data_IF_003394262841
#
_entry.id   IF_003394262841
#
_cell.length_a   1.000
_cell.length_b   1.000
_cell.length_c   1.000
_cell.angle_alpha   90.00
_cell.angle_beta   90.00
_cell.angle_gamma   90.00
#
_symmetry.space_group_name_H-M   'P 1'
#
loop_
_entity.id
_entity.type
_entity.pdbx_description
1 polymer ?
#
# COMPACT_ATOMS: atom_id res chain seq x y z
N UNK A 1 -40.37 2.33 -45.00
CA UNK A 1 -40.06 3.17 -43.62
C UNK A 1 -40.22 2.83 -42.24
N UNK A 2 -41.17 2.04 -41.94
CA UNK A 2 -41.85 1.75 -40.60
C UNK A 2 -40.66 0.39 -39.88
N UNK A 3 -39.94 -0.52 -40.74
CA UNK A 3 -38.85 -1.71 -40.22
C UNK A 3 -37.59 -1.04 -39.69
N UNK A 4 -37.14 0.03 -40.18
CA UNK A 4 -36.02 0.53 -40.14
C UNK A 4 -36.02 1.58 -38.71
N UNK A 5 -36.92 2.20 -38.75
CA UNK A 5 -37.39 2.58 -36.77
C UNK A 5 -36.82 1.52 -35.97
N UNK A 6 -37.71 0.91 -35.95
CA UNK A 6 -37.74 -0.28 -35.12
C UNK A 6 -35.97 -1.15 -34.67
N UNK A 7 -35.31 -1.44 -35.97
CA UNK A 7 -34.12 -1.19 -35.27
C UNK A 7 -33.23 -0.58 -34.79
N UNK A 8 -33.38 0.89 -35.62
CA UNK A 8 -32.58 2.03 -34.36
C UNK A 8 -32.91 2.19 -32.68
N UNK A 9 -34.44 2.30 -32.56
CA UNK A 9 -34.77 1.80 -31.06
C UNK A 9 -34.43 0.87 -30.14
N UNK A 10 -34.70 -0.33 -30.87
CA UNK A 10 -33.39 -1.92 -30.45
C UNK A 10 -32.39 -1.32 -29.85
N UNK A 11 -31.81 -1.03 -31.14
CA UNK A 11 -29.95 -0.78 -30.82
C UNK A 11 -29.79 -0.06 -29.42
N UNK A 12 -30.59 1.11 -30.09
CA UNK A 12 -30.53 2.25 -28.52
C UNK A 12 -30.63 2.13 -27.30
N UNK A 13 -32.09 1.03 -27.22
CA UNK A 13 -32.19 0.50 -25.87
C UNK A 13 -31.49 -0.72 -25.66
N UNK A 14 -30.71 -1.49 -26.42
CA UNK A 14 -29.87 -2.32 -25.99
C UNK A 14 -28.29 -2.06 -25.82
N UNK A 15 -28.18 -0.69 -26.15
CA UNK A 15 -26.78 0.16 -25.96
C UNK A 15 -26.97 0.63 -24.28
N UNK A 16 -28.23 1.56 -23.97
CA UNK A 16 -28.62 1.96 -22.17
C UNK A 16 -29.08 0.79 -21.87
N UNK A 17 -28.74 -0.14 -22.11
CA UNK A 17 -28.99 -1.57 -21.12
C UNK A 17 -27.60 -1.83 -20.15
N UNK A 18 -26.30 -1.76 -21.22
CA UNK A 18 -25.30 -1.71 -21.12
C UNK A 18 -24.50 -0.97 -20.40
N UNK A 19 -24.66 0.37 -20.32
CA UNK A 19 -23.92 1.46 -19.67
C UNK A 19 -24.46 1.62 -18.12
N UNK A 20 -25.25 0.61 -17.42
CA UNK A 20 -25.44 0.36 -15.73
C UNK A 20 -24.10 0.26 -15.03
N UNK A 21 -23.42 1.33 -14.82
CA UNK A 21 -22.55 1.87 -14.22
C UNK A 21 -22.66 0.78 -12.67
N UNK A 22 -21.84 -0.52 -12.54
CA UNK A 22 -22.26 -1.08 -11.15
C UNK A 22 -21.92 -0.16 -10.18
N UNK A 23 -22.38 -0.08 -9.27
CA UNK A 23 -22.18 0.54 -7.65
C UNK A 23 -21.07 0.17 -7.47
N UNK A 24 -20.24 1.48 -7.09
CA UNK A 24 -19.05 1.11 -6.17
C UNK A 24 -19.14 0.01 -4.62
N UNK A 25 -18.65 -1.05 -4.58
CA UNK A 25 -18.86 -2.21 -3.57
C UNK A 25 -17.90 -1.88 -2.12
N UNK A 26 -17.75 -2.04 -1.16
CA UNK A 26 -16.99 -1.95 0.42
C UNK A 26 -17.54 -3.42 0.61
N UNK A 27 -16.64 -4.62 0.61
CA UNK A 27 -16.83 -5.66 1.46
C UNK A 27 -15.40 -5.54 2.64
N UNK A 28 -15.85 -6.11 3.38
CA UNK A 28 -15.12 -6.43 4.81
C UNK A 28 -14.10 -8.02 4.43
N UNK A 29 -13.17 -8.00 3.93
CA UNK A 29 -12.88 -9.50 3.80
C UNK A 29 -11.45 -10.04 4.60
N UNK A 30 -11.66 -9.26 5.85
CA UNK A 30 -10.53 -10.14 6.85
C UNK A 30 -11.31 -10.17 8.17
N UNK A 31 -11.02 -10.45 9.41
CA UNK A 31 -10.79 -10.27 10.51
C UNK A 31 -10.54 -8.83 11.06
N UNK A 32 -10.93 -8.01 11.85
CA UNK A 32 -10.10 -6.86 12.83
C UNK A 32 -9.03 -7.07 13.41
N UNK A 33 -7.54 -6.48 12.86
CA UNK A 33 -6.25 -6.79 13.52
C UNK A 33 -6.07 -5.24 14.25
N UNK A 34 -4.84 -5.23 14.55
CA UNK A 34 -4.48 -4.00 15.41
C UNK A 34 -3.72 -2.81 14.61
N UNK A 35 -2.95 -2.80 13.62
CA UNK A 35 -3.00 -1.93 12.20
C UNK A 35 -2.60 -2.81 11.19
N UNK A 36 -3.38 -2.87 10.32
CA UNK A 36 -3.18 -3.68 9.01
C UNK A 36 -2.52 -2.26 8.37
N UNK A 37 -1.31 -2.86 7.46
CA UNK A 37 -0.71 -2.15 6.75
C UNK A 37 0.38 -3.03 5.24
N UNK A 38 0.68 -2.12 4.68
CA UNK A 38 1.71 -3.04 3.81
C UNK A 38 1.12 -3.45 2.61
N UNK A 39 0.16 -3.46 2.32
CA UNK A 39 -0.93 -4.59 1.23
C UNK A 39 -0.24 -5.10 0.06
N UNK A 40 0.24 -6.27 -0.42
CA UNK A 40 1.22 -6.50 -1.25
C UNK A 40 0.27 -7.63 -2.27
N UNK A 41 -0.16 -7.86 -3.67
CA UNK A 41 -0.69 -8.16 -4.13
C UNK A 41 0.21 -9.46 -4.79
N UNK A 42 0.46 -10.61 -4.84
CA UNK A 42 1.29 -12.02 -4.93
C UNK A 42 -0.04 -11.85 -6.24
N UNK A 43 0.92 -11.83 -7.73
CA UNK A 43 0.09 -12.28 -8.94
C UNK A 43 0.26 -13.49 -9.36
N UNK A 44 1.38 -14.02 -8.84
CA UNK A 44 1.57 -15.64 -9.15
C UNK A 44 1.00 -16.61 -8.47
N UNK A 45 0.91 -16.24 -7.23
CA UNK A 45 -0.13 -17.24 -5.98
C UNK A 45 -1.49 -16.49 -6.36
N UNK A 46 -1.94 -15.86 -6.32
CA UNK A 46 -3.23 -15.05 -6.43
C UNK A 46 -3.66 -14.22 -5.05
N UNK A 47 -2.89 -14.51 -4.10
CA UNK A 47 -3.07 -13.96 -2.77
C UNK A 47 -2.46 -12.35 -2.66
N UNK A 48 -3.04 -12.25 -1.14
CA UNK A 48 -2.31 -10.96 -0.57
C UNK A 48 -1.93 -10.80 0.50
N UNK A 49 -0.96 -10.45 0.78
CA UNK A 49 -0.11 -10.57 1.73
C UNK A 49 -0.12 -8.83 2.61
N UNK A 50 -0.28 -8.92 4.14
CA UNK A 50 -0.05 -7.84 4.91
C UNK A 50 0.44 -7.65 5.54
N UNK A 51 0.60 -6.47 6.47
CA UNK A 51 1.25 -6.41 7.81
C UNK A 51 0.36 -6.35 9.41
N UNK A 52 0.39 -6.74 10.53
CA UNK A 52 -0.11 -6.10 11.41
C UNK A 52 0.83 -5.53 12.47
N UNK A 53 1.32 -3.86 12.42
CA UNK A 53 2.92 -3.66 12.27
C UNK A 53 2.90 -4.52 14.29
N UNK A 54 2.17 -3.19 15.11
CA UNK A 54 2.28 -3.83 16.51
C UNK A 54 1.82 -5.33 17.02
N UNK A 55 1.32 -6.21 16.34
CA UNK A 55 0.76 -7.50 16.39
C UNK A 55 1.87 -8.04 15.55
N UNK A 56 3.03 -7.72 15.07
CA UNK A 56 4.56 -8.71 14.54
C UNK A 56 3.69 -9.69 13.61
N UNK A 57 2.72 -9.12 12.91
CA UNK A 57 2.30 -10.70 12.02
C UNK A 57 2.74 -10.19 10.62
N UNK A 58 3.13 -10.87 9.10
CA UNK A 58 2.94 -11.39 8.73
C UNK A 58 1.63 -11.77 8.39
N UNK A 59 0.64 -11.48 7.30
CA UNK A 59 -0.78 -12.30 6.90
C UNK A 59 -0.69 -12.27 5.63
N UNK A 60 -1.65 -13.28 5.14
CA UNK A 60 -1.75 -13.80 3.79
C UNK A 60 -3.09 -14.24 3.89
N UNK A 61 -3.95 -13.36 2.98
CA UNK A 61 -5.42 -13.56 2.37
C UNK A 61 -5.42 -14.30 1.49
N UNK A 62 -6.20 -15.06 0.88
CA UNK A 62 -7.20 -16.05 -0.34
C UNK A 62 -8.11 -15.43 -0.46
N UNK A 63 -7.90 -14.53 -1.16
CA UNK A 63 -9.73 -14.01 -1.98
C UNK A 63 -10.16 -15.09 -2.21
N UNK A 64 -10.54 -16.21 -2.21
CA UNK A 64 -11.10 -17.56 -3.35
C UNK A 64 -11.71 -18.19 -1.91
N UNK A 65 -10.93 -18.47 -1.06
CA UNK A 65 -11.58 -18.92 -0.23
C UNK A 65 -12.41 -17.81 1.25
N UNK A 66 -11.94 -17.18 1.10
CA UNK A 66 -11.78 -16.09 2.32
C UNK A 66 -10.60 -15.98 3.67
N UNK A 67 -9.92 -17.53 3.32
CA UNK A 67 -8.83 -17.60 4.74
C UNK A 67 -7.85 -16.49 4.78
N UNK A 68 -7.29 -16.34 6.29
CA UNK A 68 -6.38 -15.86 6.52
C UNK A 68 -5.54 -16.83 7.42
N UNK A 69 -4.11 -16.64 6.51
CA UNK A 69 -2.80 -16.72 7.77
C UNK A 69 -2.05 -16.18 7.98
N UNK A 70 -1.65 -16.82 9.20
CA UNK A 70 -0.52 -15.68 9.56
C UNK A 70 0.90 -16.26 10.56
N UNK A 71 1.96 -15.13 10.33
CA UNK A 71 3.33 -15.95 10.30
C UNK A 71 3.99 -14.89 11.27
N UNK A 72 4.09 -15.11 13.11
CA UNK A 72 4.29 -14.19 13.88
C UNK A 72 5.80 -14.07 13.46
N UNK A 73 6.54 -12.71 13.83
CA UNK A 73 7.83 -12.57 13.46
C UNK A 73 8.36 -11.75 15.03
N UNK A 74 9.17 -12.62 15.48
CA UNK A 74 9.58 -12.51 16.73
C UNK A 74 11.34 -11.32 17.03
N UNK A 75 10.60 -9.73 16.12
CA UNK A 75 11.56 -8.85 15.91
C UNK A 75 11.26 -7.46 15.99
N UNK A 76 10.26 -7.82 16.63
CA UNK A 76 10.03 -6.05 16.62
C UNK A 76 8.73 -5.90 15.70
N UNK A 77 8.07 -4.43 15.54
CA UNK A 77 7.13 -4.06 14.74
C UNK A 77 7.29 -4.12 13.33
N UNK A 78 6.33 -4.79 12.72
CA UNK A 78 6.69 -5.42 11.21
C UNK A 78 5.58 -4.43 10.30
N UNK A 79 6.71 -3.70 9.58
CA UNK A 79 6.18 -2.65 9.04
C UNK A 79 5.45 -2.85 7.55
N UNK A 80 6.17 -3.46 6.75
CA UNK A 80 5.94 -3.56 5.22
C UNK A 80 6.35 -4.85 4.99
N UNK A 81 5.96 -5.61 4.04
CA UNK A 81 6.04 -6.71 3.41
C UNK A 81 6.25 -7.28 2.06
N UNK A 82 6.90 -7.33 1.11
CA UNK A 82 7.19 -7.83 -0.27
C UNK A 82 7.38 -9.01 -0.50
N UNK A 83 7.41 -9.64 -1.88
CA UNK A 83 7.52 -11.13 -2.26
C UNK A 83 9.05 -10.70 -2.84
N UNK A 84 9.66 -12.22 -2.79
CA UNK A 84 11.28 -11.84 -3.45
C UNK A 84 10.80 -12.34 -4.73
N UNK A 85 11.88 -12.04 -5.97
CA UNK A 85 11.68 -12.28 -6.91
C UNK A 85 11.84 -13.89 -7.36
N UNK A 86 11.04 -14.71 -8.19
CA UNK A 86 12.05 -15.94 -8.49
C UNK A 86 11.24 -16.77 -7.66
N UNK A 87 10.86 -16.52 -6.38
CA UNK A 87 10.39 -17.52 -5.17
C UNK A 87 8.88 -17.27 -4.96
N UNK A 88 8.56 -18.35 -4.25
CA UNK A 88 6.77 -18.70 -3.61
C UNK A 88 7.01 -18.60 -1.90
N UNK A 89 7.98 -18.67 -1.68
CA UNK A 89 8.18 -19.06 0.20
C UNK A 89 8.84 -18.45 0.58
N UNK A 90 9.49 -16.74 -0.20
CA UNK A 90 10.25 -16.01 0.49
C UNK A 90 9.93 -14.47 0.21
N UNK A 91 9.61 -14.04 1.59
CA UNK A 91 9.13 -12.54 1.44
C UNK A 91 10.09 -11.65 2.32
N UNK A 92 10.20 -10.41 1.75
CA UNK A 92 11.30 -9.48 2.48
C UNK A 92 10.14 -8.66 3.16
N UNK A 93 10.62 -8.52 4.62
CA UNK A 93 9.82 -7.34 5.26
C UNK A 93 10.80 -6.38 6.21
N UNK A 94 10.27 -5.58 6.66
CA UNK A 94 10.77 -3.97 7.63
C UNK A 94 10.10 -4.30 8.92
N UNK A 95 11.23 -4.87 9.75
CA UNK A 95 10.94 -5.37 11.39
C UNK A 95 11.73 -4.55 11.99
N UNK A 96 11.08 -3.91 13.13
CA UNK A 96 12.28 -2.53 13.54
C UNK A 96 12.77 -2.14 12.74
N UNK A 97 14.14 -1.43 12.74
CA UNK A 97 14.87 -1.20 12.17
C UNK A 97 15.58 -1.87 10.66
N UNK A 98 15.17 -2.88 11.15
CA UNK A 98 15.75 -4.32 10.61
C UNK A 98 15.07 -4.37 8.81
N UNK A 99 15.80 -4.73 7.81
CA UNK A 99 15.37 -5.83 6.55
C UNK A 99 15.39 -7.01 6.61
N UNK A 100 14.43 -7.68 6.97
CA UNK A 100 14.61 -9.00 7.30
C UNK A 100 13.84 -10.12 5.87
N UNK A 101 14.72 -11.02 5.69
CA UNK A 101 13.96 -12.08 4.39
C UNK A 101 13.49 -13.19 5.21
N UNK A 102 12.04 -13.81 5.26
CA UNK A 102 11.47 -14.50 5.77
C UNK A 102 11.16 -16.01 5.12
N UNK A 103 11.36 -17.00 5.83
CA UNK A 103 10.69 -18.00 5.07
C UNK A 103 9.60 -18.60 5.44
N UNK A 104 8.38 -18.25 4.49
CA UNK A 104 7.22 -18.94 4.43
C UNK A 104 6.44 -18.88 3.58
N UNK A 105 5.78 -20.07 3.07
CA UNK A 105 4.78 -20.21 1.72
C UNK A 105 3.64 -19.87 2.03
N UNK A 106 3.00 -19.29 3.31
CA UNK A 106 1.91 -18.71 3.63
C UNK A 106 0.52 -19.90 3.18
N UNK A 107 0.86 -21.24 3.90
CA UNK A 107 0.11 -21.95 3.24
C UNK A 107 -1.33 -22.55 4.95
N UNK A 108 -0.24 -21.99 5.95
CA UNK A 108 -0.74 -22.34 7.63
C UNK A 108 0.10 -21.44 8.33
N UNK A 109 -0.98 -21.32 9.16
CA UNK A 109 -0.15 -20.30 10.70
C UNK A 109 1.21 -20.66 11.18
N UNK A 110 2.21 -19.45 11.11
CA UNK A 110 3.53 -19.84 11.79
C UNK A 110 3.65 -19.38 13.22
N UNK A 111 3.83 -19.88 14.01
CA UNK A 111 4.00 -19.23 15.78
C UNK A 111 5.35 -18.07 16.05
N UNK A 112 6.45 -18.87 15.06
CA UNK A 112 7.31 -18.70 15.40
C UNK A 112 8.13 -18.56 13.74
N UNK A 113 7.86 -17.49 12.99
CA UNK A 113 8.31 -17.86 11.51
C UNK A 113 10.01 -18.00 11.27
N UNK A 114 10.76 -18.71 10.47
CA UNK A 114 12.37 -18.32 10.27
C UNK A 114 12.27 -17.13 9.44
N UNK A 115 13.35 -16.65 10.29
CA UNK A 115 13.84 -15.21 9.21
C UNK A 115 15.22 -15.21 9.60
N UNK A 116 16.14 -14.35 8.67
CA UNK A 116 17.40 -13.88 8.36
C UNK A 116 17.34 -12.51 8.30
N UNK A 117 18.15 -11.55 9.32
CA UNK A 117 18.15 -10.40 8.89
C UNK A 117 19.01 -9.57 7.97
N UNK A 118 18.78 -9.05 7.29
CA UNK A 118 19.82 -8.66 5.91
C UNK A 118 20.64 -7.55 6.11
N UNK A 119 19.89 -6.41 6.65
CA UNK A 119 20.63 -5.34 7.09
C UNK A 119 19.72 -4.42 8.16
N UNK A 120 20.73 -3.61 8.60
CA UNK A 120 19.95 -2.51 9.67
C UNK A 120 20.04 -1.42 8.38
N UNK A 121 18.97 -0.81 8.67
CA UNK A 121 18.64 0.68 7.55
C UNK A 121 19.12 1.69 8.34
N UNK A 122 19.07 2.19 9.96
CA UNK A 122 19.74 2.62 10.45
C UNK A 122 20.32 2.31 12.08
N UNK A 123 21.33 1.72 11.61
CA UNK A 123 22.22 1.07 12.77
C UNK A 123 22.41 1.69 14.05
N UNK A 124 22.73 3.17 13.68
CA UNK A 124 22.81 4.17 14.65
C UNK A 124 21.85 5.11 15.46
N UNK A 125 20.63 4.64 14.70
CA UNK A 125 19.54 4.88 15.55
C UNK A 125 18.56 4.27 16.46
N UNK A 126 18.56 4.35 18.12
CA UNK A 126 17.61 4.08 18.25
C UNK A 126 15.96 4.43 18.62
N UNK A 127 16.04 5.29 18.03
CA UNK A 127 14.71 6.02 17.75
C UNK A 127 13.97 5.77 16.40
N UNK A 128 14.00 5.21 15.51
CA UNK A 128 13.72 5.18 14.35
C UNK A 128 13.27 3.22 14.06
N UNK A 129 12.21 3.37 13.34
CA UNK A 129 11.78 2.23 12.54
C UNK A 129 11.63 2.55 11.26
N UNK A 130 11.48 1.42 10.62
CA UNK A 130 10.56 1.07 9.02
C UNK A 130 9.34 1.31 9.18
N UNK A 131 8.70 1.65 8.24
CA UNK A 131 7.09 1.94 8.10
C UNK A 131 7.29 1.63 6.30
N UNK A 132 6.61 2.67 5.54
CA UNK A 132 6.08 2.02 4.31
C UNK A 132 7.15 1.79 3.10
N UNK A 133 7.01 1.00 2.55
CA UNK A 133 7.96 0.43 1.23
C UNK A 133 7.34 -0.10 0.03
N UNK A 134 7.80 0.34 -1.00
CA UNK A 134 7.39 -0.11 -1.92
C UNK A 134 8.67 -0.87 -3.40
N UNK A 135 8.36 -1.49 -3.95
CA UNK A 135 9.43 -2.35 -4.93
C UNK A 135 9.42 -1.51 -6.18
N UNK A 136 10.51 -1.00 -7.05
CA UNK A 136 9.88 -0.50 -8.44
C UNK A 136 10.27 -1.42 -9.51
N UNK A 137 10.70 -0.99 -10.84
CA UNK A 137 10.18 -1.58 -11.95
C UNK A 137 11.33 -2.60 -12.23
N UNK A 138 12.52 -2.13 -11.54
CA UNK A 138 13.95 -2.77 -11.62
C UNK A 138 14.45 -3.07 -10.77
N UNK A 139 13.39 -3.65 -9.79
CA UNK A 139 13.17 -4.43 -8.55
C UNK A 139 13.84 -4.34 -7.29
N UNK A 140 14.15 -2.88 -7.32
CA UNK A 140 15.16 -2.28 -5.70
C UNK A 140 13.85 -1.85 -5.16
N UNK A 141 14.20 -2.17 -3.68
CA UNK A 141 13.08 -1.97 -2.74
C UNK A 141 13.14 -0.18 -2.18
N UNK A 142 12.50 0.46 -2.10
CA UNK A 142 12.35 2.05 -1.81
C UNK A 142 11.29 1.40 -0.29
N UNK A 143 12.58 1.96 0.87
CA UNK A 143 11.90 1.44 2.30
C UNK A 143 11.90 2.86 3.44
N UNK A 144 10.95 3.26 3.11
CA UNK A 144 11.41 4.67 4.53
C UNK A 144 11.09 3.87 6.10
N UNK A 145 11.51 4.96 6.51
CA UNK A 145 11.89 4.98 8.07
C UNK A 145 10.84 6.17 8.85
N UNK A 146 10.65 6.34 9.98
CA UNK A 146 9.75 7.35 10.80
C UNK A 146 10.46 6.82 12.33
N UNK A 147 9.95 8.18 13.08
CA UNK A 147 10.43 8.05 14.79
C UNK A 147 9.38 7.02 15.21
N UNK A 148 9.87 6.45 16.24
CA UNK A 148 8.88 5.40 17.05
C UNK A 148 7.91 6.55 17.69
N UNK A 149 6.64 5.69 18.03
CA UNK A 149 6.42 6.39 18.78
C UNK A 149 6.29 6.16 20.30
N UNK A 150 6.32 7.10 20.78
CA UNK A 150 6.71 7.41 22.42
C UNK A 150 5.28 8.18 23.44
N UNK A 151 4.55 7.46 23.85
CA UNK A 151 3.46 7.86 24.35
C UNK A 151 1.97 8.55 23.24
N UNK A 152 2.05 7.93 22.15
CA UNK A 152 1.07 8.12 21.68
C UNK A 152 1.79 9.38 20.17
N UNK A 153 2.86 9.85 20.45
CA UNK A 153 3.53 10.84 19.79
C UNK A 153 4.49 10.23 18.96
N UNK A 154 5.00 10.80 17.62
CA UNK A 154 6.04 10.79 16.77
C UNK A 154 6.42 11.63 16.53
N UNK A 155 7.99 11.87 17.18
CA UNK A 155 8.92 12.97 16.99
C UNK A 155 9.10 13.53 15.27
N UNK A 156 9.13 14.59 14.66
CA UNK A 156 8.91 15.13 13.45
C UNK A 156 10.82 14.47 13.11
N UNK A 157 10.80 14.27 12.04
CA UNK A 157 12.11 14.82 10.64
C UNK A 157 13.26 13.54 11.36
N UNK A 158 12.76 12.81 12.13
CA UNK A 158 13.71 11.48 12.52
C UNK A 158 14.07 10.56 10.98
N UNK A 159 12.99 10.47 10.39
CA UNK A 159 12.65 9.26 8.99
C UNK A 159 13.71 9.66 8.05
N UNK A 160 13.70 8.86 7.12
CA UNK A 160 14.35 9.18 5.85
C UNK A 160 13.49 8.17 4.74
N UNK A 161 14.01 8.13 3.32
CA UNK A 161 13.53 7.46 2.29
C UNK A 161 14.67 6.65 1.70
N UNK A 162 14.74 5.22 1.75
CA UNK A 162 15.87 4.73 1.29
C UNK A 162 15.91 3.63 -0.25
N UNK A 163 16.69 3.85 -0.66
CA UNK A 163 16.46 2.58 -2.09
C UNK A 163 17.86 1.87 -1.96
N UNK A 164 17.35 0.41 -1.87
CA UNK A 164 17.87 -0.89 -1.53
C UNK A 164 18.13 -1.62 -3.12
N UNK A 165 19.29 -2.00 -3.39
CA UNK A 165 19.42 -3.31 -4.49
C UNK A 165 19.56 -4.45 -4.37
N UNK A 166 19.85 -5.44 -5.12
CA UNK A 166 19.81 -6.80 -5.33
C UNK A 166 20.87 -7.08 -4.13
N UNK A 167 22.01 -6.55 -3.78
CA UNK A 167 23.47 -7.04 -3.07
C UNK A 167 23.07 -5.93 -1.67
N UNK A 168 21.70 -5.61 -1.30
CA UNK A 168 21.43 -4.86 -0.31
C UNK A 168 22.21 -3.60 0.17
N UNK A 169 23.13 -2.89 -0.96
CA UNK A 169 23.23 -1.57 -0.87
C UNK A 169 22.45 -0.73 -0.89
N UNK A 170 22.56 0.50 -0.21
CA UNK A 170 21.42 1.61 0.35
C UNK A 170 21.83 2.92 0.45
N UNK A 171 20.77 3.76 -0.30
CA UNK A 171 21.09 5.22 -0.29
C UNK A 171 20.09 6.10 0.14
N UNK A 172 20.42 7.02 0.69
CA UNK A 172 19.42 7.33 1.34
C UNK A 172 18.87 8.69 0.42
N UNK A 173 17.78 8.77 -0.20
CA UNK A 173 17.35 9.09 -1.28
C UNK A 173 16.48 10.66 -0.50
N UNK A 174 15.83 10.72 0.35
CA UNK A 174 15.17 12.15 0.81
C UNK A 174 15.12 12.02 2.45
N UNK A 175 15.81 12.79 2.93
CA UNK A 175 15.74 13.46 4.34
C UNK A 175 16.01 14.88 4.23
N UNK A 176 15.52 15.69 5.57
CA UNK A 176 14.34 14.84 6.69
C UNK A 176 12.91 14.08 6.18
N UNK A 177 12.27 12.92 6.83
CA UNK A 177 10.87 12.80 6.61
C UNK A 177 10.28 12.76 8.12
N UNK A 178 9.30 13.14 8.32
CA UNK A 178 8.75 12.50 9.63
C UNK A 178 7.91 11.01 9.37
N UNK A 179 6.97 10.84 8.58
CA UNK A 179 6.38 9.77 8.78
C UNK A 179 6.13 9.16 6.83
N UNK A 180 7.41 8.68 6.55
CA UNK A 180 7.44 7.99 5.56
C UNK A 180 6.51 6.72 5.01
N UNK A 181 5.67 7.03 3.74
CA UNK A 181 4.59 6.43 3.42
C UNK A 181 4.16 6.74 1.88
N UNK A 182 3.48 6.11 1.69
CA UNK A 182 2.77 6.03 0.43
C UNK A 182 3.66 6.12 -0.66
N UNK A 183 3.86 5.06 -1.65
CA UNK A 183 4.63 5.04 -2.76
C UNK A 183 4.25 4.97 -4.04
N UNK A 184 4.59 5.08 -5.43
CA UNK A 184 4.06 4.54 -6.45
C UNK A 184 4.89 5.69 -7.60
N UNK A 185 4.65 4.82 -8.99
CA UNK A 185 5.20 4.84 -9.81
C UNK A 185 4.50 5.02 -11.34
N UNK A 186 4.67 6.09 -11.94
CA UNK A 186 3.75 6.02 -13.26
C UNK A 186 3.87 5.06 -14.35
N UNK A 187 3.06 5.06 -15.07
CA UNK A 187 3.29 3.57 -16.57
C UNK A 187 4.63 3.70 -17.32
N UNK A 188 5.39 4.85 -17.16
CA UNK A 188 5.96 5.93 -18.26
C UNK A 188 7.39 5.20 -17.75
N UNK A 189 7.41 4.79 -16.39
CA UNK A 189 8.36 4.88 -15.45
C UNK A 189 9.57 5.77 -15.44
N UNK A 190 8.89 7.48 -15.83
CA UNK A 190 9.65 8.17 -15.60
C UNK A 190 9.14 9.66 -14.35
N UNK A 191 7.94 8.94 -13.50
CA UNK A 191 7.70 9.77 -12.11
C UNK A 191 7.70 9.13 -11.27
N UNK A 192 7.87 9.50 -9.52
CA UNK A 192 8.05 8.93 -8.62
C UNK A 192 6.86 10.12 -7.74
N UNK A 193 5.47 8.86 -7.04
CA UNK A 193 5.18 10.04 -6.21
C UNK A 193 5.72 9.46 -4.85
N UNK A 194 5.32 10.13 -3.88
CA UNK A 194 5.48 9.97 -2.53
C UNK A 194 4.92 11.18 -1.61
N UNK A 195 4.76 10.58 -0.43
CA UNK A 195 4.02 11.23 0.81
C UNK A 195 4.62 11.13 1.83
N UNK A 196 4.90 12.18 2.48
CA UNK A 196 5.45 12.25 4.04
C UNK A 196 4.27 12.69 4.97
N UNK A 197 3.62 12.10 5.81
CA UNK A 197 2.13 12.28 6.37
C UNK A 197 1.82 13.52 6.66
N UNK A 198 2.76 14.10 7.33
CA UNK A 198 2.38 15.06 8.36
C UNK A 198 2.35 16.61 7.71
N UNK A 199 3.21 16.37 6.38
CA UNK A 199 3.09 17.34 5.37
C UNK A 199 1.70 17.64 4.49
N UNK A 200 1.07 16.60 4.72
CA UNK A 200 -0.69 16.45 3.79
C UNK A 200 -0.45 16.89 2.73
N UNK A 201 1.27 16.61 2.04
CA UNK A 201 0.94 16.58 0.54
C UNK A 201 1.45 15.24 -0.20
N UNK A 202 1.06 15.62 -1.27
CA UNK A 202 1.35 14.33 -2.43
C UNK A 202 2.51 14.65 -3.15
N UNK A 203 3.41 14.38 -3.19
CA UNK A 203 4.66 14.99 -4.15
C UNK A 203 4.71 13.81 -5.54
N UNK A 204 5.82 14.72 -6.33
CA UNK A 204 6.04 13.65 -7.26
C UNK A 204 7.78 14.01 -7.19
N UNK A 205 8.22 13.25 -8.27
CA UNK A 205 9.39 13.42 -8.39
C UNK A 205 9.91 13.23 -10.34
N UNK A 206 10.47 13.79 -10.41
CA UNK A 206 11.41 12.93 -11.95
C UNK A 206 11.92 11.74 -11.33
N UNK A 207 11.50 10.68 -12.27
CA UNK A 207 12.68 9.31 -11.74
C UNK A 207 13.06 8.75 -13.23
N UNK A 208 14.47 8.27 -12.91
CA UNK A 208 15.41 7.76 -13.90
C UNK A 208 15.43 5.94 -13.41
N UNK A 209 14.89 5.42 -13.90
CA UNK A 209 14.49 3.96 -13.56
C UNK A 209 16.09 3.08 -14.18
N UNK A 210 16.89 3.39 -14.56
CA UNK A 210 18.02 2.79 -15.08
C UNK A 210 19.35 2.96 -13.93
N UNK A 211 19.19 4.01 -13.31
CA UNK A 211 19.90 4.59 -11.98
C UNK A 211 18.96 4.52 -11.18
N UNK A 212 17.52 4.62 -11.06
CA UNK A 212 16.86 4.38 -9.47
C UNK A 212 16.92 6.35 -8.87
N UNK A 213 17.16 6.85 -9.70
CA UNK A 213 17.33 8.54 -9.15
C UNK A 213 15.83 9.28 -8.93
N UNK A 214 16.04 9.91 -8.37
CA UNK A 214 14.99 11.33 -7.95
C UNK A 214 15.31 12.87 -8.42
N UNK A 215 14.25 13.26 -8.76
CA UNK A 215 14.94 14.77 -9.18
C UNK A 215 13.71 16.17 -8.92
N UNK A 216 13.79 17.18 -8.86
CA UNK A 216 12.53 18.23 -9.37
C UNK A 216 11.29 17.44 -8.68
N UNK A 217 11.20 18.00 -7.21
CA UNK A 217 10.15 17.89 -6.65
C UNK A 217 8.97 18.75 -6.80
N UNK A 218 7.90 18.23 -6.64
CA UNK A 218 6.74 19.51 -7.25
C UNK A 218 5.37 18.82 -6.38
N UNK A 219 4.34 19.50 -5.90
CA UNK A 219 3.41 19.18 -5.31
C UNK A 219 1.80 19.04 -6.42
N UNK A 220 1.62 17.62 -5.97
CA UNK A 220 0.45 17.24 -7.09
C UNK A 220 -0.62 17.22 -6.58
N UNK A 221 -0.65 17.51 -5.64
CA UNK A 221 -2.60 17.11 -4.31
C UNK A 221 -1.59 17.78 -3.01
N UNK A 222 -2.47 18.52 -2.63
CA UNK A 222 -2.51 19.02 -1.36
C UNK A 222 -4.03 19.04 -0.92
N UNK A 223 -3.42 18.06 0.27
CA UNK A 223 -5.19 17.92 1.32
C UNK A 223 -5.06 19.41 2.44
N UNK A 224 -4.27 20.05 2.56
CA UNK A 224 -4.73 21.62 3.11
C UNK A 224 -5.28 22.11 2.29
N UNK A 225 -5.24 22.46 1.23
CA UNK A 225 -6.36 23.22 0.07
C UNK A 225 -7.60 22.58 0.31
N UNK A 226 -8.16 21.34 1.28
CA UNK A 226 -9.23 20.63 1.27
C UNK A 226 -9.68 20.56 2.54
N UNK A 227 -11.25 20.73 2.68
CA UNK A 227 -11.56 20.18 4.10
C UNK A 227 -11.70 18.56 4.93
N UNK A 228 -10.83 18.11 4.26
CA UNK A 228 -10.98 16.63 4.39
C UNK A 228 -9.91 16.36 5.30
N UNK A 229 -10.51 15.84 6.94
CA UNK A 229 -9.60 15.47 8.13
C UNK A 229 -9.19 14.12 7.56
N UNK A 230 -7.71 14.15 8.68
CA UNK A 230 -6.76 13.08 8.39
C UNK A 230 -5.58 13.49 7.19
N UNK A 231 -4.73 12.66 7.40
CA UNK A 231 -3.28 12.92 6.57
C UNK A 231 -3.25 11.20 5.45
N UNK A 232 -2.66 11.85 4.94
CA UNK A 232 -2.20 10.74 2.96
C UNK A 232 -1.40 9.58 4.04
N UNK A 233 -1.77 8.53 3.91
CA UNK A 233 -1.30 7.44 4.24
C UNK A 233 -0.45 6.68 3.13
N UNK A 234 -1.00 5.27 2.82
CA UNK A 234 -0.70 4.26 1.94
C UNK A 234 -0.88 4.99 0.37
N UNK A 235 0.01 4.45 -0.97
CA UNK A 235 -0.95 4.71 -2.02
C UNK A 235 -0.66 3.87 -3.05
N UNK A 236 -1.32 3.56 -4.11
CA UNK A 236 -1.61 2.76 -5.31
C UNK A 236 -1.69 3.86 -6.43
N UNK A 237 -1.46 3.28 -7.67
CA UNK A 237 -1.49 3.88 -8.90
C UNK A 237 -2.36 2.73 -10.11
N UNK A 238 -3.38 3.74 -10.51
CA UNK A 238 -4.58 2.91 -11.79
C UNK A 238 -4.03 3.01 -12.80
N UNK A 239 -4.66 2.13 -13.70
CA UNK A 239 -3.38 2.11 -15.41
C UNK A 239 -3.62 3.08 -16.19
N UNK A 240 -4.61 4.50 -15.60
CA UNK A 240 -5.09 5.87 -16.19
C UNK A 240 -4.08 6.31 -15.71
N UNK A 241 -2.47 6.10 -14.76
CA UNK A 241 -2.35 7.22 -13.92
C UNK A 241 -2.59 8.11 -12.82
N UNK A 242 -3.72 8.08 -12.15
CA UNK A 242 -4.34 8.86 -11.42
C UNK A 242 -3.88 7.59 -10.25
N UNK A 243 -3.83 8.18 -9.30
CA UNK A 243 -3.53 7.75 -7.66
C UNK A 243 -4.89 7.64 -6.64
N UNK A 244 -4.58 6.60 -6.11
CA UNK A 244 -5.40 6.10 -5.03
C UNK A 244 -4.86 6.08 -3.78
N UNK A 245 -5.17 6.95 -3.01
CA UNK A 245 -4.45 7.72 -1.64
C UNK A 245 -5.80 7.02 -0.44
N UNK A 246 -4.88 6.13 0.66
CA UNK A 246 -5.52 6.15 1.83
C UNK A 246 -5.55 7.34 2.37
N UNK A 247 -6.21 7.80 3.16
CA UNK A 247 -6.58 9.19 4.49
C UNK A 247 -6.76 8.79 5.66
N UNK A 248 -5.45 8.33 6.11
CA UNK A 248 -5.90 7.83 7.66
C UNK A 248 -6.20 8.64 8.70
N UNK A 249 -7.19 8.46 9.76
CA UNK A 249 -8.49 9.64 9.90
C UNK A 249 -9.30 9.95 9.69
N UNK A 250 -9.36 9.75 8.17
CA UNK A 250 -10.42 10.44 7.15
C UNK A 250 -11.67 10.14 6.92
N UNK A 251 -11.63 8.06 7.29
CA UNK A 251 -12.46 7.56 6.63
C UNK A 251 -12.50 7.15 4.91
N UNK A 252 -11.87 7.51 4.57
CA UNK A 252 -12.04 7.57 2.49
C UNK A 252 -10.68 6.97 2.14
N UNK A 253 -10.65 6.65 1.18
CA UNK A 253 -9.56 6.56 -0.01
C UNK A 253 -10.40 7.33 -1.25
N UNK A 254 -9.37 8.51 -1.09
CA UNK A 254 -8.92 9.14 -2.63
C UNK A 254 -8.47 8.87 -3.94
N UNK A 255 -9.09 9.13 -4.71
CA UNK A 255 -8.64 8.98 -6.07
C UNK A 255 -8.95 10.14 -6.90
N UNK A 256 -7.15 10.47 -7.08
CA UNK A 256 -6.42 12.15 -7.41
C UNK A 256 -5.87 11.94 -8.61
N UNK A 257 -6.18 12.51 -9.95
CA UNK A 257 -5.65 13.16 -11.07
C UNK A 257 -4.29 13.77 -10.73
N UNK A 258 -3.01 13.45 -10.58
CA UNK A 258 -1.54 13.99 -10.52
C UNK A 258 -1.14 14.89 -11.32
N UNK A 259 -1.76 15.26 -13.04
CA UNK A 259 -1.25 15.98 -13.95
C UNK A 259 -2.66 16.98 -14.08
N UNK A 260 -3.63 16.67 -13.64
CA UNK A 260 -4.30 18.08 -13.28
C UNK A 260 -4.50 18.45 -11.95
N UNK A 261 -4.19 17.75 -11.30
CA UNK A 261 -4.08 18.62 -9.23
C UNK A 261 -5.40 17.96 -8.50
N UNK A 262 -6.47 17.61 -9.56
CA UNK A 262 -7.88 17.15 -9.50
C UNK A 262 -8.28 16.16 -8.27
N UNK A 263 -9.06 15.97 -7.79
CA UNK A 263 -9.62 15.19 -7.10
C UNK A 263 -11.18 14.44 -7.62
N UNK A 264 -10.55 13.18 -8.00
CA UNK A 264 -11.64 12.84 -9.01
C UNK A 264 -13.03 11.84 -8.33
N UNK A 265 -12.82 11.11 -6.93
CA UNK A 265 -13.44 10.80 -5.85
C UNK A 265 -12.81 10.05 -4.71
N UNK A 266 -14.07 10.60 -3.92
CA UNK A 266 -13.42 9.76 -2.22
C UNK A 266 -14.19 8.37 -2.76
N UNK A 267 -14.08 7.46 -1.63
CA UNK A 267 -14.63 6.12 -1.16
C UNK A 267 -14.67 5.84 -0.25
N UNK A 268 -15.97 6.04 0.54
CA UNK A 268 -15.57 6.06 1.81
C UNK A 268 -15.67 4.62 2.34
N UNK A 269 -14.98 4.38 3.42
CA UNK A 269 -14.28 3.07 4.29
C UNK A 269 -14.86 3.15 5.20
N UNK A 270 -15.94 2.06 5.87
CA UNK A 270 -16.14 1.76 7.44
C UNK A 270 -14.93 1.87 8.58
N UNK A 271 -14.47 1.94 8.60
CA UNK A 271 -13.11 2.58 9.27
C UNK A 271 -12.55 4.25 9.55
N UNK A 272 -12.05 4.46 10.72
CA UNK A 272 -11.50 6.05 11.09
C UNK A 272 -10.33 6.02 10.48
N UNK A 273 -9.47 5.12 10.96
CA UNK A 273 -8.09 5.02 10.25
C UNK A 273 -8.19 4.07 8.54
N UNK A 274 -7.62 4.50 7.58
CA UNK A 274 -7.56 4.21 6.25
C UNK A 274 -6.36 4.22 6.07
N UNK A 275 -5.49 3.02 6.27
CA UNK A 275 -3.98 3.07 6.53
C UNK A 275 -2.88 2.94 4.72
N UNK A 276 -3.69 1.95 4.00
CA UNK A 276 -3.00 1.91 2.75
C UNK A 276 -3.73 0.81 1.87
N UNK A 277 -3.37 0.74 0.87
CA UNK A 277 -4.08 -0.11 -0.35
C UNK A 277 -3.30 -0.85 -1.33
N UNK A 278 -3.73 -1.52 -2.06
CA UNK A 278 -2.99 -2.04 -3.53
C UNK A 278 -4.12 -2.32 -4.14
N UNK A 279 -4.12 -2.82 -5.69
CA UNK A 279 -4.86 -3.19 -6.37
C UNK A 279 -4.24 -4.94 -6.34
N UNK A 280 -5.55 -5.62 -6.25
CA UNK A 280 -5.54 -7.05 -7.03
C UNK A 280 -6.49 -7.62 -7.66
N UNK A 281 -6.85 -9.03 -7.42
CA UNK A 281 -7.81 -10.27 -7.89
C UNK A 281 -7.00 -10.32 -9.31
N UNK A 282 -7.53 -11.44 -9.50
CA UNK A 282 -7.71 -11.82 -10.99
C UNK A 282 -6.79 -10.99 -12.57
N UNK A 283 -7.65 -9.91 -12.52
CA UNK A 283 -7.67 -8.73 -13.48
C UNK A 283 -7.05 -7.96 -12.60
N UNK A 284 -6.57 -7.60 -11.44
CA UNK A 284 -6.22 -6.26 -10.76
C UNK A 284 -7.23 -5.01 -10.48
N UNK A 285 -8.31 -5.21 -10.66
CA UNK A 285 -9.37 -4.66 -10.66
C UNK A 285 -10.57 -4.69 -9.04
N UNK A 286 -9.96 -5.13 -8.06
CA UNK A 286 -10.23 -4.71 -6.78
C UNK A 286 -9.30 -4.12 -6.05
N UNK A 287 -9.38 -2.93 -5.65
CA UNK A 287 -8.57 -2.07 -4.71
C UNK A 287 -8.71 -2.80 -2.92
N UNK A 288 -7.98 -3.51 -2.30
CA UNK A 288 -7.67 -4.11 -1.47
C UNK A 288 -7.44 -2.62 -0.35
N UNK A 289 -8.14 -2.39 0.64
CA UNK A 289 -7.83 -1.20 1.57
C UNK A 289 -7.64 -1.78 2.72
N UNK A 290 -6.65 -1.87 3.59
CA UNK A 290 -5.66 -1.81 5.01
C UNK A 290 -6.61 -0.87 6.33
N UNK A 291 -7.40 -1.19 7.26
CA UNK A 291 -7.47 0.06 8.06
C UNK A 291 -6.69 -0.08 9.70
N UNK A 292 -6.78 0.24 10.47
CA UNK A 292 -6.50 0.38 11.50
C UNK A 292 -7.14 0.26 12.54
N UNK A 293 -7.58 -0.62 13.84
CA UNK A 293 -8.09 -0.64 14.96
C UNK A 293 -7.48 -0.12 16.25
N UNK A 294 -5.68 0.31 15.80
CA UNK A 294 -5.14 0.30 16.69
C UNK A 294 -5.33 2.04 17.58
N UNK A 295 -4.98 2.39 18.70
CA UNK A 295 -5.44 3.79 19.32
C UNK A 295 -6.45 4.28 19.37
N UNK A 296 -7.33 3.23 18.55
CA UNK A 296 -8.85 4.30 18.87
C UNK A 296 -9.84 4.36 20.16
N UNK A 297 -10.28 5.38 20.22
CA UNK A 297 -10.74 5.79 21.23
C UNK A 297 -12.48 4.70 21.34
N UNK A 298 -12.62 5.01 22.76
CA UNK A 298 -14.37 3.65 22.77
C UNK A 298 -15.41 4.64 22.12
N UNK A 299 -15.72 5.58 21.54
CA UNK A 299 -16.39 6.20 20.79
C UNK A 299 -16.15 5.94 19.03
N UNK A 300 -14.40 5.58 19.06
CA UNK A 300 -14.54 5.90 17.55
C UNK A 300 -14.32 3.86 17.41
N UNK A 301 -13.83 3.54 18.13
CA UNK A 301 -14.11 1.84 18.05
C UNK A 301 -15.79 1.17 18.14
N UNK A 302 -16.75 2.24 18.91
CA UNK A 302 -18.26 1.75 18.59
C UNK A 302 -18.62 2.03 17.42
N UNK A 303 -18.38 3.58 17.01
CA UNK A 303 -18.73 3.93 15.22
C UNK A 303 -18.18 3.23 14.11
N UNK A 304 -17.24 2.78 14.47
CA UNK A 304 -16.02 1.89 13.50
C UNK A 304 -15.93 0.48 13.73
N UNK A 305 -16.90 -0.46 14.35
CA UNK A 305 -16.58 -1.89 14.61
C UNK A 305 -15.39 -2.54 14.27
N UNK A 306 -15.46 -2.74 12.60
CA UNK A 306 -14.76 -3.44 11.65
C UNK A 306 -13.57 -2.30 10.80
N UNK A 307 -12.95 -1.74 12.19
CA UNK A 307 -11.81 -1.13 12.06
C UNK A 307 -10.27 -1.95 12.67
N UNK A 308 -9.71 -2.17 11.67
CA UNK A 308 -8.41 -2.83 11.78
C UNK A 308 -8.39 -3.76 10.94
N UNK A 309 -9.84 -4.15 10.14
CA UNK A 309 -9.95 -5.37 8.67
C UNK A 309 -9.43 -4.99 7.34
N UNK A 310 -9.17 -5.36 6.47
CA UNK A 310 -8.86 -5.19 5.46
C UNK A 310 -10.51 -5.24 4.66
N UNK A 311 -10.44 -4.47 3.55
CA UNK A 311 -11.64 -4.27 2.68
C UNK A 311 -11.40 -4.16 1.31
N UNK A 312 -12.37 -4.76 0.17
CA UNK A 312 -12.27 -5.45 -0.43
C UNK A 312 -13.30 -4.13 -1.56
N UNK A 313 -12.58 -3.52 -2.56
CA UNK A 313 -13.13 -2.28 -2.89
C UNK A 313 -13.66 -2.53 -4.59
N UNK A 314 -15.02 -2.80 -5.14
CA UNK A 314 -15.08 -3.50 -6.71
C UNK A 314 -16.16 -2.46 -7.19
N UNK A 315 -15.97 -2.86 -8.25
CA UNK A 315 -17.08 -1.83 -9.63
C UNK A 315 -16.06 -0.55 -9.49
N UNK A 316 -14.77 -0.10 -9.19
CA UNK A 316 -14.20 1.10 -9.43
C UNK A 316 -14.31 1.77 -10.57
N UNK A 317 -14.31 1.03 -12.45
CA UNK A 317 -14.32 1.26 -13.29
C UNK A 317 -12.68 0.99 -13.63
N UNK A 318 -12.10 0.90 -12.74
CA UNK A 318 -10.50 1.10 -13.26
C UNK A 318 -9.56 0.20 -12.58
N UNK A 319 -8.49 -0.59 -13.21
CA UNK A 319 -7.66 -1.86 -12.15
C UNK A 319 -6.27 -0.97 -12.28
N UNK A 320 -5.50 -1.53 -11.38
CA UNK A 320 -4.06 -1.29 -11.21
C UNK A 320 -2.91 -2.28 -12.05
N UNK A 321 -1.68 -1.77 -11.26
CA UNK A 321 -0.75 -2.57 -12.05
C UNK A 321 -0.21 -3.30 -11.55
N UNK A 322 0.81 -4.51 -11.81
CA UNK A 322 1.21 -5.36 -11.29
C UNK A 322 2.27 -4.89 -9.86
N UNK A 323 2.54 -5.41 -8.78
CA UNK A 323 3.07 -5.18 -8.00
C UNK A 323 4.37 -6.20 -8.45
N UNK A 324 5.27 -5.16 -8.21
CA UNK A 324 6.73 -5.95 -8.38
C UNK A 324 7.48 -6.65 -7.60
N UNK A 325 8.10 -7.19 -7.31
CA UNK A 325 8.82 -8.46 -6.60
C UNK A 325 10.22 -7.73 -6.35
N UNK A 326 11.08 -8.00 -4.88
CA UNK A 326 12.28 -7.59 -4.97
C UNK A 326 13.01 -8.31 -5.59
N UNK A 327 14.17 -7.80 -6.18
CA UNK A 327 15.36 -8.55 -7.08
C UNK A 327 16.37 -8.91 -5.31
N UNK A 328 16.83 -10.20 -5.13
CA UNK A 328 17.76 -10.26 -4.26
C UNK A 328 18.85 -11.01 -5.10
N UNK A 329 20.01 -10.81 -5.15
CA UNK A 329 20.96 -11.78 -5.33
C UNK A 329 21.04 -13.04 -4.94
N UNK A 330 21.13 -14.70 -5.73
CA UNK A 330 21.01 -15.97 -4.98
C UNK A 330 22.05 -16.07 -3.84
N UNK A 331 22.87 -15.57 -3.59
CA UNK A 331 23.88 -16.12 -2.83
C UNK A 331 23.23 -15.78 -1.11
N UNK A 332 21.91 -14.76 -0.99
CA UNK A 332 21.04 -14.17 -0.21
C UNK A 332 20.16 -15.05 -0.20
N UNK A 333 19.75 -15.31 -1.30
CA UNK A 333 18.29 -16.00 -1.31
C UNK A 333 18.69 -17.63 -0.53
N UNK A 334 19.62 -18.01 -0.61
CA UNK A 334 20.18 -19.18 0.01
C UNK A 334 20.52 -18.94 1.18
#
# INVERSE_FOLDING_TARGET
>A
MRRVIYKYVFLLCVLVVLARRRRIRVEKVTDSFGLSEGPHWDHQTKKLYFVDIYGQYIRRLNPATGVVTSAYVDHGPVSVVVTVNGTTDKLVAGSGKDLILVSWDGEQNEKNVTFKVLTSIEPSSSDTRTNDGKVDSSGRFWLGTMGNEVNGQIAPNLGSLYRINETLQFEKEITPVSISNGLAWNKKDNTFYYIDSPTRHIVAYDYHPKEGTISNKRIVFDLNKTNMKGVPDGMTIDRKGNLWVAVNGGHHVIHVNPRTKQLLRKVKIPAVGVSSLTFGGPRLNTLYVTTTGYNLTAEQREKTPQAGSVFAVKNLGVGGTLANSFVLSEEITR
#
